data_IF_892632433019
#
_entry.id   IF_892632433019
#
_cell.length_a   1.000
_cell.length_b   1.000
_cell.length_c   1.000
_cell.angle_alpha   90.00
_cell.angle_beta   90.00
_cell.angle_gamma   90.00
#
_symmetry.space_group_name_H-M   'P 1'
#
loop_
_entity.id
_entity.type
_entity.pdbx_description
1 polymer ?
#
# COMPACT_ATOMS: atom_id res chain seq x y z
N UNK A 1 35.84 -14.38 -2.55
CA UNK A 1 35.04 -15.99 -3.34
C UNK A 1 33.77 -16.44 -2.19
N UNK A 2 33.15 -15.75 -2.31
CA UNK A 2 31.57 -16.02 -1.80
C UNK A 2 31.42 -17.38 -2.54
N UNK A 3 30.77 -18.47 -1.42
CA UNK A 3 30.61 -19.85 -1.35
C UNK A 3 29.03 -19.70 -2.46
N UNK A 4 28.67 -19.70 -3.70
CA UNK A 4 26.66 -19.89 -3.65
C UNK A 4 25.92 -21.28 -2.49
N UNK A 5 25.39 -20.80 -2.18
CA UNK A 5 24.52 -21.51 -1.48
C UNK A 5 23.63 -22.11 -2.22
N UNK A 6 23.69 -23.62 -2.32
CA UNK A 6 22.57 -24.48 -3.08
C UNK A 6 21.10 -24.06 -2.36
N UNK A 7 20.06 -23.10 -2.58
CA UNK A 7 18.92 -23.89 -2.11
C UNK A 7 18.08 -24.86 -3.10
N UNK A 8 17.44 -25.65 -2.23
CA UNK A 8 17.10 -27.03 -2.24
C UNK A 8 15.98 -26.29 -3.32
N UNK A 9 15.99 -27.56 -4.62
CA UNK A 9 14.80 -27.39 -6.07
C UNK A 9 13.99 -27.33 -5.90
N UNK A 10 13.37 -25.83 -5.34
CA UNK A 10 12.12 -25.40 -6.11
C UNK A 10 12.74 -24.35 -6.78
N UNK A 11 12.23 -24.40 -8.15
CA UNK A 11 12.59 -22.90 -9.00
C UNK A 11 11.48 -21.84 -9.11
N UNK A 12 12.40 -20.86 -8.19
CA UNK A 12 11.55 -19.69 -7.71
C UNK A 12 11.62 -18.95 -9.61
N UNK A 13 9.75 -19.09 -10.07
CA UNK A 13 9.36 -17.82 -10.94
C UNK A 13 10.14 -16.62 -10.29
N UNK A 14 11.50 -16.12 -11.36
CA UNK A 14 11.60 -14.81 -10.88
C UNK A 14 10.69 -13.80 -11.50
N UNK A 15 9.62 -14.29 -12.42
CA UNK A 15 8.42 -13.45 -13.19
C UNK A 15 7.68 -14.03 -13.15
N UNK A 16 6.40 -13.12 -13.15
CA UNK A 16 4.82 -14.11 -13.19
C UNK A 16 3.97 -13.10 -13.58
N UNK A 17 2.73 -13.16 -13.85
CA UNK A 17 1.29 -12.51 -14.17
C UNK A 17 0.64 -12.09 -13.03
N UNK A 18 0.38 -11.09 -12.30
CA UNK A 18 -0.42 -10.42 -11.21
C UNK A 18 -1.81 -10.27 -11.63
N UNK A 19 -2.82 -10.06 -10.95
CA UNK A 19 -4.11 -9.42 -10.91
C UNK A 19 -4.93 -8.47 -10.19
N UNK A 20 -5.21 -7.43 -10.25
CA UNK A 20 -5.86 -6.32 -9.04
C UNK A 20 -6.97 -6.56 -9.41
N UNK A 21 -8.24 -7.18 -8.75
CA UNK A 21 -9.66 -7.20 -9.11
C UNK A 21 -10.65 -5.66 -8.72
N UNK A 22 -10.59 -5.09 -9.48
CA UNK A 22 -11.78 -3.76 -9.19
C UNK A 22 -13.22 -4.38 -9.13
N UNK A 23 -14.11 -4.27 -8.05
CA UNK A 23 -15.48 -5.03 -7.74
C UNK A 23 -16.26 -3.89 -7.17
N UNK A 24 -17.41 -4.29 -7.06
CA UNK A 24 -18.63 -3.53 -6.39
C UNK A 24 -19.55 -4.25 -5.37
N UNK A 25 -18.70 -4.58 -4.53
CA UNK A 25 -19.52 -5.45 -3.68
C UNK A 25 -20.68 -5.07 -2.92
N UNK A 26 -21.66 -5.49 -2.96
CA UNK A 26 -23.05 -5.20 -2.09
C UNK A 26 -23.12 -5.52 -0.42
N UNK A 27 -23.84 -4.31 0.18
CA UNK A 27 -23.97 -4.75 1.42
C UNK A 27 -24.44 -5.48 2.27
N UNK A 28 -24.06 -6.20 2.90
CA UNK A 28 -24.72 -7.21 3.28
C UNK A 28 -25.25 -8.44 2.39
N UNK A 29 -24.41 -8.15 1.13
CA UNK A 29 -24.57 -9.55 -0.15
C UNK A 29 -23.93 -10.54 0.03
N UNK A 30 -23.29 -11.00 1.47
CA UNK A 30 -22.17 -12.17 1.16
C UNK A 30 -21.93 -13.25 0.18
N UNK A 31 -23.15 -13.87 0.56
CA UNK A 31 -23.02 -14.77 -0.51
C UNK A 31 -22.86 -14.81 -2.42
N UNK A 32 -23.19 -13.35 -2.77
CA UNK A 32 -23.35 -12.63 -4.10
C UNK A 32 -22.12 -12.37 -4.35
N UNK A 33 -21.77 -11.29 -3.49
CA UNK A 33 -20.36 -10.85 -3.42
C UNK A 33 -19.65 -11.96 -3.60
N UNK A 34 -19.34 -12.93 -2.51
CA UNK A 34 -18.59 -14.42 -2.79
C UNK A 34 -18.53 -14.96 -4.26
N UNK A 35 -19.94 -15.24 -4.45
CA UNK A 35 -20.13 -15.77 -6.04
C UNK A 35 -19.38 -15.31 -6.93
N UNK A 36 -19.82 -14.04 -6.97
CA UNK A 36 -19.54 -13.15 -8.06
C UNK A 36 -17.38 -12.88 -8.27
N UNK A 37 -16.63 -12.61 -6.82
CA UNK A 37 -15.85 -12.32 -6.83
C UNK A 37 -14.77 -13.64 -7.21
N UNK A 38 -15.46 -15.24 -6.56
CA UNK A 38 -15.03 -16.05 -7.02
C UNK A 38 -14.95 -16.23 -8.55
N UNK A 39 -15.58 -15.57 -9.27
CA UNK A 39 -15.93 -16.40 -11.00
C UNK A 39 -14.30 -15.35 -11.35
N UNK A 40 -14.81 -13.88 -11.09
CA UNK A 40 -13.26 -12.90 -11.19
C UNK A 40 -12.04 -13.52 -10.77
N UNK A 41 -11.42 -14.15 -9.78
CA UNK A 41 -10.36 -14.48 -9.10
C UNK A 41 -10.47 -16.05 -10.17
N UNK A 42 -11.01 -16.32 -10.34
CA UNK A 42 -10.87 -17.86 -11.50
C UNK A 42 -10.68 -17.59 -12.46
N UNK A 43 -11.34 -16.31 -12.98
CA UNK A 43 -10.74 -15.84 -14.71
C UNK A 43 -9.68 -15.43 -14.58
N UNK A 44 -9.05 -14.43 -13.62
CA UNK A 44 -7.71 -14.44 -13.41
C UNK A 44 -6.39 -15.57 -13.30
N UNK A 45 -7.00 -16.57 -13.01
CA UNK A 45 -6.47 -17.33 -12.36
C UNK A 45 -5.82 -18.44 -13.88
N UNK A 46 -7.29 -18.63 -14.35
CA UNK A 46 -7.41 -19.05 -15.78
C UNK A 46 -6.43 -18.32 -16.83
N UNK A 47 -6.39 -16.96 -16.76
CA UNK A 47 -5.44 -16.59 -17.25
C UNK A 47 -3.72 -16.66 -17.18
N UNK A 48 -3.69 -17.15 -15.68
CA UNK A 48 -2.44 -17.99 -15.48
C UNK A 48 -1.78 -16.93 -14.44
N UNK A 49 -2.56 -15.74 -13.81
CA UNK A 49 -2.50 -14.91 -13.15
C UNK A 49 -1.86 -15.87 -11.73
N UNK A 50 -0.64 -15.70 -10.97
CA UNK A 50 -0.36 -16.03 -9.57
C UNK A 50 -0.07 -15.45 -8.26
N UNK A 51 -0.27 -14.05 -8.28
CA UNK A 51 -0.64 -13.46 -7.17
C UNK A 51 -1.92 -12.30 -7.54
N UNK A 52 -3.45 -12.45 -6.69
CA UNK A 52 -4.48 -12.04 -7.09
C UNK A 52 -4.64 -11.58 -5.90
N UNK A 53 -5.23 -10.30 -6.32
CA UNK A 53 -6.18 -9.19 -5.00
C UNK A 53 -7.56 -8.90 -5.28
N UNK A 54 -8.26 -9.16 -4.39
CA UNK A 54 -9.88 -8.55 -4.30
C UNK A 54 -9.42 -7.51 -3.23
N UNK A 55 -10.50 -6.44 -3.17
CA UNK A 55 -10.86 -5.33 -2.36
C UNK A 55 -10.89 -5.38 -1.12
N UNK A 56 -9.96 -4.53 -0.23
CA UNK A 56 -11.10 -4.30 1.21
C UNK A 56 -12.22 -4.39 1.62
N UNK A 57 -13.06 -5.38 2.46
CA UNK A 57 -14.06 -5.75 2.59
C UNK A 57 -15.05 -6.38 1.83
N UNK A 58 -14.30 -6.93 0.57
CA UNK A 58 -14.90 -7.08 -0.46
C UNK A 58 -15.97 -7.85 -0.49
N UNK A 59 -15.92 -9.05 0.69
CA UNK A 59 -17.08 -10.00 0.79
C UNK A 59 -18.36 -9.36 1.56
N UNK A 60 -18.66 -8.33 2.14
CA UNK A 60 -19.63 -7.80 2.85
C UNK A 60 -20.22 -6.24 2.51
N UNK A 61 -19.24 -5.59 2.09
CA UNK A 61 -19.43 -4.09 1.63
C UNK A 61 -18.70 -3.62 2.56
N UNK A 62 -18.31 -2.52 3.14
CA UNK A 62 -17.30 -1.38 3.97
C UNK A 62 -18.55 -0.42 4.87
N UNK A 63 -19.37 0.17 4.37
CA UNK A 63 -20.16 1.01 5.09
C UNK A 63 -21.22 0.75 6.24
N UNK A 64 -20.22 -0.11 7.61
CA UNK A 64 -20.74 -0.50 8.68
C UNK A 64 -21.62 0.74 9.74
N UNK A 65 -22.52 0.86 10.69
CA UNK A 65 -23.12 1.86 11.14
C UNK A 65 -22.44 1.66 12.01
N UNK A 66 -22.11 -0.07 12.68
CA UNK A 66 -21.64 -0.04 14.40
C UNK A 66 -21.96 -2.18 14.43
N UNK A 67 -20.99 -2.21 15.09
CA UNK A 67 -20.95 -3.81 15.82
C UNK A 67 -22.14 -4.62 15.51
N UNK A 68 -22.79 -4.44 15.85
CA UNK A 68 -23.99 -5.04 15.78
C UNK A 68 -24.25 -5.39 14.40
N UNK A 69 -24.52 -4.63 13.43
CA UNK A 69 -24.78 -4.24 12.14
C UNK A 69 -24.06 -5.36 11.24
N UNK A 70 -22.85 -5.81 11.90
CA UNK A 70 -21.29 -6.39 11.26
C UNK A 70 -21.26 -7.78 11.51
N UNK A 71 -22.28 -8.18 12.77
CA UNK A 71 -22.05 -9.31 13.24
C UNK A 71 -22.99 -10.49 12.92
N UNK A 72 -23.66 -10.41 11.84
CA UNK A 72 -23.94 -11.99 11.28
C UNK A 72 -22.81 -12.15 10.25
N UNK A 73 -21.96 -11.34 9.71
CA UNK A 73 -21.22 -11.36 8.41
C UNK A 73 -19.66 -11.36 8.97
N UNK A 74 -19.43 -11.50 10.03
CA UNK A 74 -18.09 -11.75 10.19
C UNK A 74 -17.50 -13.33 10.57
N UNK A 75 -16.55 -13.71 10.00
CA UNK A 75 -15.81 -14.89 10.57
C UNK A 75 -14.29 -15.27 11.01
N UNK A 76 -14.01 -16.13 11.20
CA UNK A 76 -12.80 -16.60 11.95
C UNK A 76 -11.68 -16.50 10.46
N UNK A 77 -10.44 -16.29 10.92
CA UNK A 77 -9.57 -16.38 9.66
C UNK A 77 -8.41 -17.69 9.91
N UNK A 78 -8.70 -18.70 10.02
CA UNK A 78 -9.17 -19.88 8.42
C UNK A 78 -10.96 -19.69 8.46
N UNK A 79 -11.50 -19.62 7.65
CA UNK A 79 -12.84 -19.90 7.91
C UNK A 79 -13.62 -19.71 6.62
N UNK A 80 -15.06 -19.88 6.01
CA UNK A 80 -15.57 -20.74 5.10
C UNK A 80 -15.01 -19.85 3.26
N UNK A 81 -14.78 -18.26 3.92
CA UNK A 81 -14.35 -17.61 2.86
C UNK A 81 -13.02 -17.66 2.59
N UNK A 82 -12.27 -18.46 3.51
CA UNK A 82 -10.81 -18.39 3.07
C UNK A 82 -10.79 -20.20 2.48
N UNK A 83 -12.03 -21.06 2.80
CA UNK A 83 -12.14 -22.32 2.48
C UNK A 83 -12.48 -22.14 0.78
N UNK A 84 -12.94 -21.16 0.26
CA UNK A 84 -13.74 -21.50 -0.62
C UNK A 84 -12.29 -20.86 -1.89
N UNK A 85 -12.42 -19.68 -1.70
CA UNK A 85 -10.43 -19.26 -2.37
C UNK A 85 -9.65 -20.19 -2.32
N UNK A 86 -9.05 -21.19 -1.05
CA UNK A 86 -8.44 -22.04 -1.45
C UNK A 86 -8.34 -22.84 -2.13
N UNK A 87 -10.06 -23.45 -2.75
CA UNK A 87 -10.08 -24.38 -3.82
C UNK A 87 -9.84 -23.81 -5.37
N UNK A 88 -9.37 -22.54 -5.39
CA UNK A 88 -9.13 -21.60 -6.74
C UNK A 88 -7.20 -21.78 -6.67
N UNK A 89 -7.19 -21.42 -5.70
CA UNK A 89 -5.83 -21.24 -4.95
C UNK A 89 -4.78 -22.65 -5.61
N UNK A 90 -5.59 -23.85 -4.80
CA UNK A 90 -5.00 -25.09 -4.86
C UNK A 90 -4.77 -25.65 -6.75
N UNK A 91 -6.16 -25.25 -7.18
CA UNK A 91 -6.43 -25.85 -8.65
C UNK A 91 -5.57 -24.93 -9.82
N UNK A 92 -4.89 -23.97 -9.20
CA UNK A 92 -4.42 -23.03 -10.23
C UNK A 92 -3.27 -22.99 -9.51
N UNK A 93 -2.42 -22.84 -8.54
CA UNK A 93 -1.48 -22.84 -7.94
C UNK A 93 -1.17 -21.43 -7.82
N UNK A 94 -1.56 -20.45 -7.48
CA UNK A 94 -1.89 -19.29 -7.22
C UNK A 94 -2.17 -18.57 -5.76
N UNK A 95 -1.84 -17.43 -5.15
CA UNK A 95 -2.15 -16.94 -4.23
C UNK A 95 -3.07 -15.85 -4.39
N UNK A 96 -3.86 -15.64 -3.33
CA UNK A 96 -4.97 -15.29 -3.61
C UNK A 96 -4.79 -13.78 -2.09
N UNK A 97 -4.87 -12.79 -2.44
CA UNK A 97 -5.59 -11.76 -1.21
C UNK A 97 -7.30 -11.20 -1.15
N UNK A 98 -7.62 -11.53 0.11
CA UNK A 98 -8.94 -11.36 -0.06
C UNK A 98 -9.07 -10.44 1.37
N UNK A 99 -10.03 -9.46 1.57
CA UNK A 99 -10.65 -8.56 2.32
C UNK A 99 -11.98 -8.89 2.82
N UNK A 100 -11.92 -8.92 4.47
CA UNK A 100 -13.14 -9.56 5.07
C UNK A 100 -13.42 -8.65 6.66
N UNK A 101 -14.38 -9.23 6.98
CA UNK A 101 -14.22 -8.69 8.23
C UNK A 101 -13.77 -10.30 9.10
N UNK A 102 -12.98 -9.88 9.80
CA UNK A 102 -12.88 -10.95 10.75
C UNK A 102 -13.24 -11.16 12.56
N UNK A 103 -13.36 -12.20 13.03
CA UNK A 103 -13.55 -12.14 14.25
C UNK A 103 -12.40 -12.97 14.87
N UNK A 104 -12.10 -12.61 15.86
CA UNK A 104 -11.53 -13.12 16.86
C UNK A 104 -12.37 -13.58 18.00
N UNK A 105 -12.70 -15.07 17.45
CA UNK A 105 -13.85 -15.81 18.31
C UNK A 105 -12.91 -15.97 20.30
N UNK A 106 -11.45 -15.67 20.47
CA UNK A 106 -11.61 -16.17 22.25
C UNK A 106 -11.69 -15.04 22.80
N UNK A 107 -11.45 -13.54 21.74
CA UNK A 107 -12.08 -12.23 22.41
C UNK A 107 -13.03 -11.58 22.55
N UNK A 108 -13.67 -12.45 21.08
CA UNK A 108 -14.86 -11.94 20.96
C UNK A 108 -14.24 -10.11 19.90
N UNK A 109 -13.52 -10.31 19.45
CA UNK A 109 -13.11 -8.74 18.98
C UNK A 109 -12.98 -8.85 17.65
N UNK A 110 -13.57 -7.77 16.36
CA UNK A 110 -13.43 -7.57 15.36
C UNK A 110 -12.77 -7.08 14.50
N UNK A 111 -12.07 -7.17 13.44
CA UNK A 111 -10.85 -6.67 12.48
C UNK A 111 -11.13 -6.48 11.17
N UNK A 112 -11.27 -5.56 10.94
CA UNK A 112 -11.04 -5.63 9.09
C UNK A 112 -9.32 -6.30 8.51
N UNK A 113 -9.74 -7.45 8.14
CA UNK A 113 -8.34 -7.86 8.00
C UNK A 113 -8.45 -8.51 6.32
N UNK A 114 -7.14 -8.75 6.19
CA UNK A 114 -6.73 -9.15 4.83
C UNK A 114 -6.07 -10.92 5.05
N UNK A 115 -6.44 -11.93 4.27
CA UNK A 115 -6.04 -12.92 4.26
C UNK A 115 -5.05 -13.49 2.75
N UNK A 116 -3.96 -13.66 3.01
CA UNK A 116 -3.08 -14.51 1.94
C UNK A 116 -3.21 -15.88 1.96
N UNK A 117 -3.96 -16.39 0.89
CA UNK A 117 -4.43 -17.71 0.70
C UNK A 117 -3.56 -18.43 -0.34
N UNK A 118 -2.62 -19.52 0.08
CA UNK A 118 -1.81 -20.43 -1.11
C UNK A 118 -2.64 -21.56 -1.55
N UNK A 119 -1.83 -22.17 -2.14
CA UNK A 119 -2.51 -23.78 -2.34
C UNK A 119 -2.75 -24.82 -1.79
N UNK A 120 -1.94 -24.44 0.10
CA UNK A 120 -1.95 -25.27 0.87
C UNK A 120 -2.70 -24.58 2.00
N UNK A 121 -3.57 -23.41 1.76
CA UNK A 121 -4.46 -22.63 2.59
C UNK A 121 -4.07 -21.49 2.99
N UNK A 122 -4.68 -20.93 4.00
CA UNK A 122 -4.26 -19.65 4.56
C UNK A 122 -2.51 -19.43 5.10
N UNK A 123 -1.66 -18.87 4.56
CA UNK A 123 -0.75 -18.57 4.54
C UNK A 123 0.10 -17.39 6.22
N UNK A 124 -1.20 -16.42 5.80
CA UNK A 124 -1.30 -15.51 7.14
C UNK A 124 -2.02 -14.22 6.78
N UNK A 125 -2.21 -13.59 7.91
CA UNK A 125 -3.61 -12.96 8.04
C UNK A 125 -2.55 -11.26 8.57
N UNK A 126 -3.52 -10.17 7.66
CA UNK A 126 -2.82 -9.25 8.24
C UNK A 126 -4.31 -8.52 8.43
N UNK A 127 -4.45 -7.64 9.61
CA UNK A 127 -5.30 -7.17 10.23
C UNK A 127 -4.90 -4.91 9.97
N UNK A 128 -6.02 -4.99 9.81
CA UNK A 128 -5.62 -3.56 9.84
C UNK A 128 -5.46 -2.76 10.41
N UNK A 129 -4.32 -1.50 10.71
CA UNK A 129 -3.63 -1.22 11.86
C UNK A 129 -4.10 0.69 11.64
N UNK A 130 -4.48 0.86 10.84
CA UNK A 130 -5.22 2.38 10.69
C UNK A 130 -6.41 2.15 10.41
N UNK A 131 -7.63 2.29 11.47
CA UNK A 131 -8.94 2.06 11.40
C UNK A 131 -9.21 3.81 10.63
N UNK A 132 -10.26 3.28 9.62
CA UNK A 132 -10.77 4.78 8.50
C UNK A 132 -11.97 5.28 9.66
N UNK A 133 -12.29 6.35 9.58
CA UNK A 133 -13.52 6.95 10.17
C UNK A 133 -14.37 6.30 11.16
N UNK A 134 -15.58 5.81 10.22
CA UNK A 134 -16.60 4.89 10.50
C UNK A 134 -15.86 2.91 11.26
N UNK A 135 -14.90 2.64 11.12
CA UNK A 135 -14.80 1.74 10.96
C UNK A 135 -14.40 1.35 13.16
N UNK A 136 -13.73 2.63 13.59
CA UNK A 136 -13.89 2.29 14.82
C UNK A 136 -15.02 2.30 15.61
N UNK A 137 -16.25 2.27 14.85
CA UNK A 137 -17.55 1.49 15.37
C UNK A 137 -17.63 0.02 15.58
N UNK A 138 -16.98 -0.67 14.45
CA UNK A 138 -17.43 -2.10 14.58
C UNK A 138 -16.21 -2.59 14.76
N UNK A 139 -14.54 -2.26 14.12
CA UNK A 139 -13.70 -3.10 14.17
C UNK A 139 -12.68 -2.43 15.16
N UNK A 140 -11.24 -2.69 15.67
CA UNK A 140 -10.36 -3.22 16.72
C UNK A 140 -9.44 -2.62 15.53
N UNK A 141 -8.27 -1.76 15.86
CA UNK A 141 -6.96 -1.68 15.01
C UNK A 141 -6.35 -2.93 15.30
N UNK A 142 -5.81 -3.39 14.31
CA UNK A 142 -4.89 -4.50 14.46
C UNK A 142 -3.92 -4.56 15.21
N UNK A 143 -3.43 -5.98 15.84
CA UNK A 143 -2.76 -5.80 16.97
C UNK A 143 -2.08 -7.17 16.46
N UNK A 144 -1.59 -7.54 15.24
CA UNK A 144 -0.71 -8.47 14.35
C UNK A 144 0.34 -7.08 13.87
N UNK A 145 1.20 -7.70 14.18
CA UNK A 145 2.80 -6.67 13.56
C UNK A 145 2.77 -6.59 11.72
N UNK A 146 3.13 -5.91 10.99
CA UNK A 146 3.30 -6.15 9.52
C UNK A 146 4.12 -6.85 9.49
N UNK A 147 3.52 -7.98 8.84
CA UNK A 147 4.52 -8.93 8.42
C UNK A 147 4.37 -9.44 6.94
N UNK A 148 5.82 -9.81 6.66
CA UNK A 148 6.10 -10.32 5.62
C UNK A 148 6.36 -11.73 5.02
N UNK A 149 5.04 -12.38 4.22
CA UNK A 149 4.49 -13.69 4.26
C UNK A 149 5.75 -14.31 2.93
N UNK A 150 6.75 -15.12 3.13
CA UNK A 150 7.43 -15.73 2.34
C UNK A 150 6.42 -17.15 1.49
N UNK A 151 6.76 -16.36 0.45
CA UNK A 151 6.52 -17.90 -0.47
C UNK A 151 6.95 -17.98 -1.66
N UNK A 152 6.85 -18.85 -2.68
CA UNK A 152 7.14 -19.59 -3.75
C UNK A 152 7.22 -18.27 -4.86
N UNK A 153 6.70 -17.28 -5.29
CA UNK A 153 6.46 -16.07 -5.86
C UNK A 153 7.00 -14.78 -5.37
N UNK A 154 7.57 -15.03 -3.89
CA UNK A 154 8.49 -14.00 -3.26
C UNK A 154 8.10 -13.64 -1.97
N UNK A 155 8.55 -12.60 -1.77
CA UNK A 155 8.33 -12.22 -0.48
C UNK A 155 7.02 -11.05 -0.40
N UNK A 156 5.47 -11.61 -0.07
CA UNK A 156 4.44 -10.30 0.11
C UNK A 156 4.26 -10.06 1.81
N UNK A 157 4.11 -8.24 1.21
CA UNK A 157 3.69 -7.57 2.55
C UNK A 157 2.20 -7.59 1.93
N UNK A 158 1.34 -7.36 3.64
CA UNK A 158 -0.15 -6.87 3.02
C UNK A 158 -0.56 -4.95 3.94
N UNK A 159 -0.77 -4.50 2.95
CA UNK A 159 -1.34 -3.16 3.74
C UNK A 159 -3.35 -3.32 3.08
N UNK A 160 -3.74 -2.51 4.34
CA UNK A 160 -5.31 -2.53 4.03
C UNK A 160 -5.40 -0.68 3.77
N UNK A 161 -5.90 -0.19 2.70
CA UNK A 161 -6.48 1.37 2.76
C UNK A 161 -5.58 2.17 3.27
N UNK A 162 -5.99 2.50 4.32
CA UNK A 162 -5.10 3.84 5.18
C UNK A 162 -3.90 3.31 5.26
N UNK A 163 -4.06 2.35 5.82
CA UNK A 163 -2.47 1.66 6.18
C UNK A 163 -1.28 2.18 4.72
N UNK A 164 -1.61 2.67 4.03
CA UNK A 164 -0.65 2.82 2.72
C UNK A 164 -0.02 4.31 3.03
N UNK A 165 -1.17 4.80 3.56
CA UNK A 165 -1.19 6.80 3.39
C UNK A 165 0.28 6.97 4.51
N UNK A 166 -0.06 6.09 6.19
CA UNK A 166 0.94 6.24 6.92
C UNK A 166 2.43 5.39 6.66
N UNK A 167 3.60 6.10 5.96
CA UNK A 167 4.36 5.99 5.56
C UNK A 167 5.46 4.69 6.48
N UNK A 168 5.11 4.93 7.32
CA UNK A 168 6.05 3.72 8.17
C UNK A 168 5.14 2.25 8.04
N UNK A 169 4.40 2.36 7.69
CA UNK A 169 3.45 0.76 7.57
C UNK A 169 4.40 0.08 6.05
N UNK A 170 4.54 0.61 5.14
CA UNK A 170 4.63 0.62 3.70
C UNK A 170 6.73 0.10 4.51
N UNK A 171 7.20 1.25 4.86
CA UNK A 171 8.63 1.28 5.08
C UNK A 171 9.10 -0.05 6.02
N UNK A 172 8.22 -0.81 6.94
CA UNK A 172 8.25 -1.90 7.83
C UNK A 172 8.43 -2.94 6.84
N UNK A 173 7.46 -3.47 5.47
CA UNK A 173 7.24 -4.36 5.17
C UNK A 173 8.59 -4.06 4.33
N UNK A 174 9.05 -3.11 3.60
CA UNK A 174 10.18 -3.14 3.06
C UNK A 174 11.41 -3.38 3.52
N UNK A 175 11.49 -3.01 4.87
CA UNK A 175 12.79 -3.22 5.77
C UNK A 175 12.61 -4.73 6.01
N UNK A 176 11.77 -5.38 6.51
CA UNK A 176 11.06 -6.78 6.16
C UNK A 176 11.32 -7.38 5.08
N UNK A 177 12.11 -6.95 3.66
CA UNK A 177 12.08 -7.76 2.77
C UNK A 177 11.17 -7.88 1.73
N UNK A 178 9.87 -7.41 1.81
CA UNK A 178 9.10 -7.32 0.48
C UNK A 178 9.82 -7.67 -0.87
N UNK A 179 8.88 -8.26 -1.80
CA UNK A 179 9.48 -7.78 -2.80
C UNK A 179 7.81 -7.30 -3.70
N UNK A 180 6.51 -7.64 -3.05
CA UNK A 180 5.67 -6.83 -3.36
C UNK A 180 4.61 -6.68 -2.27
N UNK A 181 3.92 -5.13 -2.25
CA UNK A 181 3.31 -4.96 -0.72
C UNK A 181 2.05 -4.96 -1.96
N UNK A 182 1.01 -6.36 -1.65
CA UNK A 182 -0.68 -5.79 -1.85
C UNK A 182 -1.28 -4.66 -1.20
N UNK A 183 -1.82 -4.27 -1.61
CA UNK A 183 -2.97 -2.90 -0.83
C UNK A 183 -4.20 -3.09 -1.88
N UNK A 184 -4.97 -3.65 -0.30
CA UNK A 184 -6.25 -3.62 -0.46
C UNK A 184 -7.24 -2.95 -0.17
N UNK A 185 -8.27 -2.04 -0.84
CA UNK A 185 -8.46 -0.71 -0.67
C UNK A 185 -10.16 -0.81 -1.08
N UNK A 186 -10.85 0.67 -0.39
CA UNK A 186 -11.93 1.17 -0.18
C UNK A 186 -12.02 2.68 -0.21
N UNK A 187 -10.72 3.24 -1.66
CA UNK A 187 -10.99 4.54 -1.84
C UNK A 187 -11.27 5.65 -1.86
N UNK A 188 -11.42 6.53 -1.48
CA UNK A 188 -12.34 7.54 -1.30
C UNK A 188 -11.85 8.91 -1.54
N UNK A 189 -12.89 9.89 -1.99
CA UNK A 189 -12.50 11.17 -2.38
C UNK A 189 -11.12 11.63 -2.81
N UNK A 190 -10.12 11.02 -3.36
CA UNK A 190 -8.86 11.21 -4.12
C UNK A 190 -8.75 10.45 -5.54
N UNK A 191 -8.34 11.13 -6.45
CA UNK A 191 -7.95 10.64 -7.72
C UNK A 191 -7.61 9.49 -7.38
N UNK A 192 -7.60 8.65 -8.26
CA UNK A 192 -6.61 6.89 -7.93
C UNK A 192 -6.36 6.67 -9.47
N UNK A 193 -5.31 5.94 -9.59
CA UNK A 193 -4.55 5.93 -8.99
C UNK A 193 -3.59 6.81 -8.18
N UNK A 194 -4.02 6.74 -6.63
CA UNK A 194 -3.66 7.92 -5.73
C UNK A 194 -1.73 7.87 -5.32
N UNK A 195 -1.09 9.21 -4.93
CA UNK A 195 0.34 9.90 -5.26
C UNK A 195 1.14 8.56 -4.02
N UNK A 196 0.25 8.69 -3.34
CA UNK A 196 0.91 7.60 -2.31
C UNK A 196 1.36 6.29 -2.80
N UNK A 197 0.75 5.89 -3.40
CA UNK A 197 0.62 4.50 -3.82
C UNK A 197 1.87 4.21 -4.60
N UNK A 198 2.07 5.02 -5.40
CA UNK A 198 3.56 5.01 -6.40
C UNK A 198 4.93 5.56 -5.32
N UNK A 199 4.15 6.68 -3.99
CA UNK A 199 5.33 6.92 -3.64
C UNK A 199 5.93 5.69 -2.67
N UNK A 200 4.73 4.85 -2.19
CA UNK A 200 5.50 3.70 -1.62
C UNK A 200 5.83 2.69 -2.48
N UNK A 201 5.70 2.40 -3.35
CA UNK A 201 6.61 1.62 -4.38
C UNK A 201 7.75 2.01 -4.55
N UNK A 202 8.81 3.61 -4.72
CA UNK A 202 9.68 4.28 -5.39
C UNK A 202 10.61 3.95 -4.19
N UNK A 203 9.89 4.39 -2.90
CA UNK A 203 11.21 4.55 -1.92
C UNK A 203 11.17 3.19 -1.06
N UNK A 204 10.12 2.24 -1.21
CA UNK A 204 10.49 1.00 -0.50
C UNK A 204 11.18 -0.04 -1.31
N UNK A 205 10.89 0.20 -2.84
CA UNK A 205 11.45 -0.57 -4.03
C UNK A 205 11.05 -1.56 -4.37
N UNK A 206 9.57 -1.70 -3.62
CA UNK A 206 8.88 -2.65 -3.94
C UNK A 206 7.56 -2.81 -5.22
N UNK A 207 7.02 -3.57 -5.59
CA UNK A 207 5.80 -3.54 -6.44
C UNK A 207 4.73 -3.36 -5.77
N UNK A 208 3.31 -2.25 -5.48
CA UNK A 208 2.78 -1.86 -5.25
C UNK A 208 1.40 -2.74 -6.11
N UNK A 209 0.96 -3.89 -5.70
CA UNK A 209 -0.44 -4.51 -6.25
C UNK A 209 -1.59 -3.98 -5.42
N UNK A 210 -1.98 -3.23 -6.16
CA UNK A 210 -3.21 -2.45 -5.31
C UNK A 210 -4.70 -2.75 -5.97
N UNK A 211 -5.81 -3.45 -4.87
CA UNK A 211 -6.99 -3.85 -5.62
C UNK A 211 -8.23 -3.05 -4.91
N UNK A 212 -8.48 -1.73 -5.53
CA UNK A 212 -9.60 -1.54 -5.15
C UNK A 212 -10.55 -1.31 -5.43
N UNK A 213 -12.08 -1.04 -4.55
CA UNK A 213 -13.44 -1.05 -5.09
C UNK A 213 -14.02 0.06 -5.52
N UNK A 214 -15.20 -0.11 -6.38
CA UNK A 214 -15.34 0.53 -7.11
C UNK A 214 -17.50 0.78 -6.91
N UNK A 215 -17.86 1.92 -7.55
CA UNK A 215 -19.60 1.49 -6.88
C UNK A 215 -19.74 2.52 -5.80
N UNK A 216 -21.07 2.41 -5.27
CA UNK A 216 -21.85 3.49 -4.27
C UNK A 216 -22.09 3.05 -3.38
N UNK A 217 -22.44 3.01 -2.26
CA UNK A 217 -22.70 2.50 -0.90
C UNK A 217 -22.64 3.79 0.30
N UNK A 218 -24.63 3.63 0.41
CA UNK A 218 -24.60 4.55 1.40
C UNK A 218 -24.09 6.03 1.20
N UNK A 219 -24.28 6.39 -0.06
CA UNK A 219 -23.99 7.86 0.13
C UNK A 219 -22.66 8.22 -0.45
N UNK A 220 -21.39 7.09 0.15
CA UNK A 220 -20.15 7.35 -0.22
C UNK A 220 -20.02 6.14 -1.73
N UNK A 221 -19.64 7.02 -2.39
CA UNK A 221 -18.62 6.60 -3.69
C UNK A 221 -17.20 6.26 -3.65
N UNK A 222 -16.86 5.18 -4.35
CA UNK A 222 -15.35 4.53 -4.17
C UNK A 222 -15.29 4.45 -5.43
N UNK A 223 -13.89 4.70 -5.77
CA UNK A 223 -12.96 5.44 -7.05
C UNK A 223 -12.55 4.05 -8.01
N UNK A 224 -12.62 3.34 -7.84
CA UNK A 224 -11.81 2.13 -8.33
C UNK A 224 -10.35 2.33 -8.62
N UNK A 225 -10.07 2.27 -10.08
CA UNK A 225 -8.55 2.46 -10.32
C UNK A 225 -7.72 1.06 -10.13
N UNK A 226 -7.84 -0.23 -9.32
CA UNK A 226 -6.75 -1.33 -9.05
C UNK A 226 -5.60 -1.47 -10.50
N UNK A 227 -4.64 -1.22 -9.48
CA UNK A 227 -3.36 -1.13 -10.56
C UNK A 227 -2.62 -1.76 -9.91
N UNK A 228 -0.97 -2.27 -10.96
CA UNK A 228 0.36 -2.79 -10.36
C UNK A 228 0.89 -1.52 -10.67
N UNK A 229 2.05 -0.83 -9.52
CA UNK A 229 3.53 0.24 -9.68
C UNK A 229 4.56 -0.36 -9.47
N UNK A 230 5.35 -0.41 -10.18
CA UNK A 230 6.53 -1.46 -10.32
C UNK A 230 7.70 -0.38 -9.23
N UNK A 231 8.95 -1.10 -8.67
CA UNK A 231 9.43 -0.43 -7.80
C UNK A 231 10.46 0.76 -8.24
N UNK A 232 10.40 1.79 -9.31
CA UNK A 232 10.88 2.97 -9.78
C UNK A 232 9.60 3.68 -9.44
N UNK A 233 8.30 3.09 -9.64
CA UNK A 233 7.15 4.18 -9.21
C UNK A 233 6.29 4.32 -10.66
N UNK A 234 6.29 3.34 -11.70
CA UNK A 234 5.91 3.42 -13.06
C UNK A 234 4.62 2.72 -12.83
N UNK A 235 3.51 3.06 -13.46
CA UNK A 235 2.41 2.47 -13.76
C UNK A 235 2.34 1.59 -14.67
N UNK A 236 2.25 0.20 -14.43
CA UNK A 236 2.20 -0.91 -15.05
C UNK A 236 1.00 -1.29 -15.71
N UNK A 237 0.57 -1.41 -15.06
CA UNK A 237 -1.45 -1.28 -15.60
C UNK A 237 -1.62 -0.56 -14.53
N UNK A 238 -3.94 -0.37 -15.05
CA UNK A 238 -4.53 0.25 -14.69
C UNK A 238 -6.00 -0.42 -14.71
N UNK A 239 -6.76 -0.68 -13.77
CA UNK A 239 -7.83 -0.70 -14.53
C UNK A 239 -8.92 0.55 -14.40
N UNK A 240 -9.61 0.95 -15.61
CA UNK A 240 -10.37 2.09 -15.56
C UNK A 240 -11.73 1.91 -14.19
N UNK A 241 -12.43 2.66 -14.45
CA UNK A 241 -13.69 3.09 -13.44
C UNK A 241 -14.84 1.91 -13.58
N UNK A 242 -15.15 1.15 -12.84
CA UNK A 242 -16.07 0.05 -12.37
C UNK A 242 -14.95 -1.59 -12.67
N UNK A 243 -16.48 -2.64 -12.75
CA UNK A 243 -15.59 -3.75 -12.55
C UNK A 243 -14.95 -4.12 -13.53
N UNK A 244 -13.68 -4.72 -13.32
CA UNK A 244 -12.52 -5.00 -14.29
C UNK A 244 -11.47 -5.66 -13.53
N UNK A 245 -10.44 -6.29 -14.35
CA UNK A 245 -9.25 -6.98 -13.65
C UNK A 245 -7.56 -6.12 -14.31
N UNK A 246 -7.63 -5.57 -14.02
CA UNK A 246 -6.08 -4.97 -13.99
C UNK A 246 -5.07 -5.49 -14.11
N UNK A 247 -4.31 -6.08 -15.22
CA UNK A 247 -3.35 -6.99 -15.27
C UNK A 247 -1.40 -6.98 -15.10
N UNK A 248 -0.95 -7.01 -14.38
CA UNK A 248 0.65 -6.65 -14.80
C UNK A 248 1.94 -7.63 -14.79
N UNK A 249 3.24 -7.80 -15.41
CA UNK A 249 4.06 -8.41 -15.00
C UNK A 249 4.82 -7.92 -13.39
N UNK A 250 4.89 -9.39 -12.86
CA UNK A 250 6.26 -8.67 -11.79
C UNK A 250 7.27 -9.66 -11.97
N UNK A 251 8.69 -8.82 -12.06
CA UNK A 251 9.61 -9.62 -11.90
C UNK A 251 10.58 -9.31 -10.08
N UNK A 252 10.41 -10.47 -9.34
CA UNK A 252 11.31 -9.99 -8.17
C UNK A 252 12.76 -10.26 -8.20
N UNK A 253 13.31 -10.33 -9.59
CA UNK A 253 14.47 -9.83 -9.48
C UNK A 253 14.75 -8.41 -9.65
N UNK A 254 13.71 -7.45 -10.39
CA UNK A 254 13.88 -5.80 -10.28
C UNK A 254 13.52 -5.33 -8.90
N UNK A 255 12.46 -6.06 -7.88
CA UNK A 255 12.02 -6.13 -6.60
C UNK A 255 13.78 -6.12 -5.79
N UNK A 256 14.33 -7.03 -5.74
CA UNK A 256 15.20 -6.95 -4.92
C UNK A 256 16.12 -6.27 -5.20
N UNK A 257 16.44 -5.53 -6.70
CA UNK A 257 17.54 -4.17 -6.48
C UNK A 257 17.20 -3.28 -6.17
N UNK A 258 17.36 -3.06 -5.34
CA UNK A 258 17.16 -1.99 -4.18
C UNK A 258 18.26 -0.65 -4.26
N UNK A 259 18.93 -0.88 -4.77
CA UNK A 259 19.42 0.13 -5.96
C UNK A 259 18.85 1.33 -6.13
N UNK A 260 19.80 2.52 -6.51
CA UNK A 260 19.32 3.95 -6.86
C UNK A 260 20.69 4.87 -7.31
N UNK A 261 20.56 6.01 -8.01
CA UNK A 261 21.38 6.53 -8.55
C UNK A 261 22.86 6.11 -8.67
N UNK A 262 23.53 4.72 -9.43
CA UNK A 262 24.39 4.08 -9.65
C UNK A 262 24.69 3.56 -7.92
N UNK A 263 25.15 4.32 -6.55
CA UNK A 263 25.69 3.70 -5.78
C UNK A 263 25.06 4.09 -4.80
N UNK A 264 23.52 4.20 -4.55
CA UNK A 264 22.42 4.64 -3.70
C UNK A 264 22.14 3.07 -3.14
N UNK A 265 21.85 2.72 -2.11
CA UNK A 265 20.56 2.01 -1.79
C UNK A 265 20.33 1.70 -0.84
N UNK A 266 18.55 1.72 -1.40
CA UNK A 266 17.52 1.60 -0.22
C UNK A 266 17.31 1.82 0.91
N UNK A 267 17.64 0.73 1.18
CA UNK A 267 17.81 -0.11 3.00
C UNK A 267 19.36 0.23 3.32
N UNK A 268 19.82 -0.01 2.89
CA UNK A 268 21.62 -0.16 3.18
C UNK A 268 21.61 0.65 4.25
N UNK A 269 21.65 2.05 3.06
CA UNK A 269 22.00 3.41 3.52
C UNK A 269 21.35 3.95 4.01
N UNK A 270 19.94 3.42 5.24
CA UNK A 270 19.81 4.16 6.04
C UNK A 270 20.30 4.32 7.54
N UNK A 271 19.91 5.73 8.00
CA UNK A 271 20.08 6.10 9.45
C UNK A 271 19.59 5.52 10.38
N UNK A 272 18.78 4.65 10.87
CA UNK A 272 17.71 4.51 11.95
C UNK A 272 18.62 5.23 13.17
N UNK A 273 19.64 5.44 13.38
CA UNK A 273 20.52 6.31 14.52
C UNK A 273 20.15 7.77 14.46
N UNK A 274 19.88 8.38 13.26
CA UNK A 274 19.46 9.65 13.05
C UNK A 274 18.02 9.97 13.02
N UNK A 275 16.83 9.15 13.09
CA UNK A 275 15.71 9.41 12.93
C UNK A 275 15.03 8.35 13.89
N UNK A 276 15.13 8.74 14.87
CA UNK A 276 14.81 7.87 16.35
C UNK A 276 13.45 8.50 16.49
N UNK A 277 13.22 9.68 16.73
CA UNK A 277 12.01 10.68 16.72
C UNK A 277 10.97 10.00 16.30
N UNK A 278 10.71 9.22 14.71
CA UNK A 278 10.00 8.56 13.73
C UNK A 278 9.22 7.45 14.59
N UNK A 279 9.88 7.00 15.84
CA UNK A 279 9.05 5.87 16.56
C UNK A 279 8.77 6.66 17.95
N UNK A 280 8.64 7.62 18.29
CA UNK A 280 7.87 8.35 19.44
C UNK A 280 6.67 8.98 18.94
N UNK A 281 5.96 8.83 20.26
CA UNK A 281 4.27 9.11 19.84
C UNK A 281 4.78 10.63 20.07
N UNK A 282 4.10 11.06 19.08
CA UNK A 282 4.46 12.80 19.27
C UNK A 282 3.34 13.60 20.22
N UNK A 283 2.25 13.11 21.09
CA UNK A 283 2.26 13.27 22.56
C UNK A 283 3.17 13.07 23.76
N UNK A 284 3.89 12.76 23.12
CA UNK A 284 4.89 12.46 24.63
C UNK A 284 6.11 13.54 24.34
N UNK A 285 5.52 14.63 23.33
CA UNK A 285 6.70 15.67 22.96
C UNK A 285 6.46 16.56 23.74
N UNK A 286 7.22 17.67 24.23
CA UNK A 286 6.62 19.04 24.29
C UNK A 286 5.13 19.34 24.01
N UNK A 287 3.63 19.74 24.97
CA UNK A 287 3.17 20.23 24.74
C UNK A 287 3.10 21.30 23.35
N UNK A 288 3.76 22.25 23.49
CA UNK A 288 3.68 22.69 22.78
C UNK A 288 4.43 23.15 21.25
N UNK A 289 5.21 22.06 21.31
CA UNK A 289 6.06 21.69 19.97
C UNK A 289 4.62 20.50 19.47
N UNK A 290 3.75 19.85 19.84
CA UNK A 290 2.65 19.33 19.46
C UNK A 290 1.78 19.47 19.26
N UNK A 291 1.35 21.00 19.44
CA UNK A 291 0.45 21.86 19.04
C UNK A 291 0.70 22.36 17.93
N UNK A 292 1.80 23.14 17.83
CA UNK A 292 2.62 23.60 16.46
C UNK A 292 2.63 23.03 15.44
N UNK A 293 3.28 21.79 15.41
CA UNK A 293 3.49 20.58 14.68
C UNK A 293 2.20 20.36 14.03
N UNK A 294 1.15 20.46 14.50
CA UNK A 294 -0.19 19.77 14.22
C UNK A 294 -1.15 20.67 13.49
N UNK A 295 -0.96 22.09 13.62
CA UNK A 295 -1.58 22.92 13.37
C UNK A 295 -2.47 23.70 14.16
N UNK A 296 -2.53 23.34 15.60
CA UNK A 296 -3.24 23.54 16.74
C UNK A 296 -3.20 24.92 17.17
N UNK A 297 -2.12 25.45 17.18
CA UNK A 297 -1.43 26.97 17.58
C UNK A 297 -1.99 28.24 16.06
N UNK A 298 -2.61 29.00 16.56
CA UNK A 298 -2.63 30.11 15.50
C UNK A 298 -1.86 30.71 14.90
N UNK A 299 -2.03 30.34 13.26
CA UNK A 299 -0.74 30.79 12.26
C UNK A 299 -0.44 32.10 12.74
N UNK A 300 0.93 32.55 12.70
CA UNK A 300 1.30 34.08 12.71
C UNK A 300 1.51 34.81 11.87
N UNK A 301 0.83 36.30 11.97
CA UNK A 301 0.10 37.13 11.01
C UNK A 301 1.90 36.69 9.58
N UNK A 302 1.39 36.69 8.65
CA UNK A 302 2.23 36.04 7.47
C UNK A 302 1.59 37.63 6.07
N UNK A 303 3.00 37.34 5.85
CA UNK A 303 3.21 38.77 4.16
C UNK A 303 3.54 37.41 3.41
N UNK A 304 2.68 38.20 2.26
CA UNK A 304 2.62 37.78 0.75
C UNK A 304 4.37 37.87 0.51
N UNK A 305 4.90 36.18 0.41
CA UNK A 305 6.06 36.44 -0.26
C UNK A 305 6.57 35.78 -1.62
N UNK A 306 7.17 36.61 -2.43
CA UNK A 306 7.77 36.09 -3.82
C UNK A 306 9.13 35.01 -3.28
N UNK A 307 8.61 33.39 -3.94
CA UNK A 307 10.31 33.42 -3.87
C UNK A 307 10.40 32.65 -5.29
N UNK A 308 11.83 33.05 -5.61
CA UNK A 308 13.10 32.94 -6.61
C UNK A 308 13.50 31.41 -6.42
N UNK A 309 13.55 30.36 -7.42
CA UNK A 309 14.06 29.42 -7.61
C UNK A 309 15.29 29.25 -8.34
N UNK A 310 16.29 29.45 -8.21
CA UNK A 310 17.50 29.18 -9.18
C UNK A 310 18.49 28.19 -9.37
N UNK A 311 18.61 27.88 -10.61
CA UNK A 311 19.40 26.52 -10.97
C UNK A 311 20.57 26.72 -11.47
N UNK A 312 21.58 26.83 -10.53
CA UNK A 312 23.04 27.00 -10.85
C UNK A 312 23.82 25.79 -11.43
N UNK A 313 24.80 25.99 -12.10
CA UNK A 313 26.20 25.10 -12.44
C UNK A 313 27.13 25.36 -12.02
N UNK A 314 27.71 24.85 -10.58
CA UNK A 314 29.04 25.04 -9.63
C UNK A 314 29.84 24.42 -10.59
N UNK A 315 31.30 25.35 -10.78
CA UNK A 315 32.22 24.92 -11.00
C UNK A 315 33.09 24.20 -9.14
N UNK A 316 33.48 23.06 -9.40
CA UNK A 316 34.14 22.42 -8.87
C UNK A 316 35.61 22.62 -8.29
N UNK A 317 35.57 23.31 -6.74
CA UNK A 317 36.85 24.01 -6.26
C UNK A 317 37.07 25.43 -6.38
N UNK A 318 36.13 26.14 -7.22
CA UNK A 318 36.24 27.47 -7.37
C UNK A 318 34.96 28.24 -6.36
N UNK A 319 35.17 28.71 -5.09
CA UNK A 319 34.06 29.30 -4.54
C UNK A 319 33.88 30.49 -4.76
N UNK A 320 35.03 31.67 -5.33
CA UNK A 320 34.82 33.15 -6.08
C UNK A 320 33.80 32.59 -6.70
N UNK A 321 34.25 32.13 -8.21
CA UNK A 321 33.35 32.12 -9.05
C UNK A 321 31.94 31.45 -8.95
N UNK A 322 31.50 30.66 -7.99
CA UNK A 322 30.24 30.48 -7.62
C UNK A 322 29.22 31.07 -6.60
N UNK A 323 29.99 31.78 -6.13
CA UNK A 323 29.44 33.38 -5.09
C UNK A 323 29.24 34.30 -6.58
N UNK A 324 29.56 34.64 -7.29
CA UNK A 324 29.49 35.77 -8.32
C UNK A 324 28.32 35.49 -9.16
N UNK A 325 28.22 33.71 -9.67
CA UNK A 325 26.97 33.78 -10.01
C UNK A 325 25.54 33.26 -9.50
N UNK A 326 25.76 32.79 -8.38
CA UNK A 326 24.71 33.29 -7.06
C UNK A 326 23.93 34.49 -7.39
N UNK A 327 24.90 35.26 -7.27
CA UNK A 327 24.77 36.87 -6.82
C UNK A 327 24.05 37.50 -8.48
N UNK A 328 24.97 37.29 -9.39
CA UNK A 328 23.97 37.69 -10.80
C UNK A 328 22.60 37.08 -11.01
N UNK A 329 22.23 35.91 -10.64
CA UNK A 329 21.14 35.18 -10.42
C UNK A 329 20.47 36.15 -9.33
N UNK A 330 20.71 35.89 -8.09
CA UNK A 330 19.60 36.70 -7.09
C UNK A 330 19.18 38.12 -7.70
N UNK A 331 20.04 38.93 -8.51
CA UNK A 331 19.90 39.78 -9.00
C UNK A 331 18.63 40.20 -10.02
N UNK A 332 19.06 39.03 -11.06
CA UNK A 332 17.97 38.81 -12.03
C UNK A 332 16.54 39.13 -11.95
N UNK A 333 16.78 37.66 -10.84
CA UNK A 333 15.18 37.53 -9.98
C UNK A 333 14.49 38.52 -9.58
N UNK A 334 15.07 39.67 -8.57
CA UNK A 334 14.40 40.76 -8.41
C UNK A 334 13.95 41.68 -9.46
N UNK A 335 14.61 41.80 -10.66
CA UNK A 335 14.02 42.95 -11.36
C UNK A 335 13.00 41.99 -12.38
N UNK A 336 12.80 40.47 -12.16
CA UNK A 336 11.77 40.09 -12.99
C UNK A 336 10.58 39.57 -12.36
N UNK A 337 10.57 40.37 -10.81
CA UNK A 337 9.84 40.18 -9.84
C UNK A 337 8.75 41.50 -9.84
N UNK A 338 9.58 42.55 -10.22
CA UNK A 338 8.83 43.41 -10.24
C UNK A 338 7.89 44.41 -11.06
N UNK A 339 7.44 43.14 -12.10
CA UNK A 339 6.77 43.56 -13.42
C UNK A 339 5.49 42.52 -13.62
N UNK A 340 4.83 42.31 -12.41
CA UNK A 340 3.37 41.78 -12.39
C UNK A 340 2.87 42.21 -11.33
#
# INVERSE_FOLDING_TARGET
MRKDIKDGGTTCRTKYLAAAITCDPKLKMKDQNIAEQYALVEEAAKKGAKLIALPEMSTTGYCWYDREEVRPYVEPIPGPTTEIFEKIAKKYECWIVVGLPEVDEKMNVYYNSAALIGPDGVIGVHRKTHNYVCEGRWAKQGNLDHQVFKTPIGNIGILICMDINIMETARLEGVRGADVIVDISNWVEDKTPALTWFTRAYENGCYVLVSDRCGLERGTEFNGGSCLIDPDGHLLCCADTGPAIAYGEIDIKKARDKSFSGYGHKMRDRRPDAYMDIVLDPYLWEPSLGHGLYGHDPLPAGKATKIGVSQLMPVTGDKAANMDRIEVEAKSDQTNCSGV
#
